data_IF_655528826951
#
_entry.id   IF_655528826951
#
_cell.length_a   1.000
_cell.length_b   1.000
_cell.length_c   1.000
_cell.angle_alpha   90.00
_cell.angle_beta   90.00
_cell.angle_gamma   90.00
#
_symmetry.space_group_name_H-M   'P 1'
#
loop_
_entity.id
_entity.type
_entity.pdbx_description
1 polymer ?
#
# COMPACT_ATOMS: atom_id res chain seq x y z
N UNK A 1 -6.74 7.84 -20.89
CA UNK A 1 -5.59 6.94 -19.88
C UNK A 1 -6.61 5.65 -19.50
N UNK A 2 -5.61 4.44 -19.46
CA UNK A 2 -6.11 3.68 -19.01
C UNK A 2 -4.87 2.78 -17.48
N UNK A 3 -5.22 2.79 -17.26
CA UNK A 3 -4.70 1.89 -16.07
C UNK A 3 -5.00 1.23 -15.00
N UNK A 4 -3.50 0.01 -15.37
CA UNK A 4 -3.97 -1.15 -14.71
C UNK A 4 -3.11 -1.78 -13.56
N UNK A 5 -3.53 -1.63 -11.94
CA UNK A 5 -2.54 -2.29 -10.98
C UNK A 5 -2.85 -3.74 -10.72
N UNK A 6 -1.78 -4.00 -10.06
CA UNK A 6 -1.91 -5.62 -9.87
C UNK A 6 -2.96 -6.07 -8.97
N UNK A 7 -3.11 -7.12 -8.52
CA UNK A 7 -4.06 -7.31 -7.43
C UNK A 7 -4.04 -7.13 -6.28
N UNK A 8 -2.13 -7.18 -5.72
CA UNK A 8 -1.63 -6.36 -4.47
C UNK A 8 -1.80 -4.87 -4.41
N UNK A 9 -1.99 -3.69 -5.01
CA UNK A 9 -2.29 -2.76 -4.87
C UNK A 9 -3.93 -2.59 -5.03
N UNK A 10 -4.53 -1.67 -4.00
CA UNK A 10 -6.21 -1.16 -3.70
C UNK A 10 -6.03 0.04 -4.47
N UNK A 11 -6.64 0.68 -5.61
CA UNK A 11 -6.85 1.87 -6.11
C UNK A 11 -7.84 2.65 -4.88
N UNK A 12 -7.02 3.95 -4.80
CA UNK A 12 -8.06 4.63 -3.39
C UNK A 12 -9.21 5.83 -3.98
N UNK A 13 -9.24 5.39 -5.38
CA UNK A 13 -10.30 6.31 -6.41
C UNK A 13 -10.37 7.83 -5.99
N UNK A 14 -8.71 8.41 -5.98
CA UNK A 14 -8.91 9.79 -5.86
C UNK A 14 -7.60 10.56 -6.67
N UNK A 15 -8.67 10.28 -8.12
CA UNK A 15 -7.75 10.87 -9.46
C UNK A 15 -7.50 12.02 -9.56
N UNK A 16 -6.54 12.45 -9.33
CA UNK A 16 -6.79 14.24 -9.83
C UNK A 16 -6.33 14.59 -11.14
N UNK A 17 -6.19 15.67 -12.19
CA UNK A 17 -5.69 16.40 -13.37
C UNK A 17 -5.49 17.68 -13.16
N UNK A 18 -3.89 18.23 -13.70
CA UNK A 18 -4.18 18.89 -13.92
C UNK A 18 -3.08 19.39 -15.02
N UNK A 19 -3.13 20.68 -15.43
CA UNK A 19 -2.84 21.02 -16.95
C UNK A 19 -2.08 22.31 -16.71
N UNK A 20 -1.12 22.26 -16.78
CA UNK A 20 0.34 23.64 -17.12
C UNK A 20 -0.06 23.69 -15.06
N UNK A 21 -0.21 22.77 -14.22
CA UNK A 21 -0.51 23.06 -12.78
C UNK A 21 -1.39 23.73 -12.58
N UNK A 22 -2.72 23.92 -13.21
CA UNK A 22 -3.82 24.26 -13.30
C UNK A 22 -4.82 22.76 -13.23
N UNK A 23 -5.55 22.84 -12.16
CA UNK A 23 -6.79 21.96 -11.62
C UNK A 23 -7.73 21.72 -12.48
N UNK A 24 -8.23 20.26 -13.07
CA UNK A 24 -9.28 20.33 -14.03
C UNK A 24 -10.00 20.01 -13.00
N UNK A 25 -11.69 19.92 -14.26
CA UNK A 25 -13.05 19.73 -13.06
C UNK A 25 -13.66 18.21 -13.52
N UNK A 26 -13.75 17.84 -12.71
CA UNK A 26 -15.11 16.23 -13.26
C UNK A 26 -15.93 16.89 -12.98
N UNK A 27 -17.53 16.23 -13.80
CA UNK A 27 -17.10 15.58 -14.79
C UNK A 27 -16.75 16.79 -16.16
N UNK A 28 -16.86 17.90 -15.79
CA UNK A 28 -17.12 18.91 -17.09
C UNK A 28 -15.37 18.95 -18.08
N UNK A 29 -14.51 18.33 -17.72
CA UNK A 29 -13.17 18.56 -18.51
C UNK A 29 -12.72 17.17 -18.98
N UNK A 30 -12.74 16.26 -17.65
CA UNK A 30 -12.64 14.64 -17.91
C UNK A 30 -13.45 13.91 -16.38
N UNK A 31 -13.43 12.70 -16.95
CA UNK A 31 -14.59 11.65 -16.42
C UNK A 31 -13.73 10.46 -15.94
N UNK A 32 -13.52 10.12 -14.57
CA UNK A 32 -12.92 8.92 -14.74
C UNK A 32 -13.94 7.20 -14.26
N UNK A 33 -13.86 6.36 -15.07
CA UNK A 33 -14.70 4.80 -14.73
C UNK A 33 -13.59 3.91 -13.99
N UNK A 34 -14.65 3.37 -13.36
CA UNK A 34 -13.97 2.22 -12.34
C UNK A 34 -14.84 1.02 -12.80
N UNK A 35 -14.90 -0.03 -13.35
CA UNK A 35 -12.77 -0.52 -13.54
C UNK A 35 -13.55 0.44 -14.96
N UNK A 36 -11.62 0.16 -15.88
CA UNK A 36 -11.77 0.65 -16.98
C UNK A 36 -11.88 -0.23 -18.03
N UNK A 37 -11.35 0.16 -19.22
CA UNK A 37 -11.37 -0.62 -20.26
C UNK A 37 -10.27 -1.86 -20.39
N UNK A 38 -11.10 -3.52 -20.68
CA UNK A 38 -10.22 -4.15 -21.12
C UNK A 38 -9.33 -4.71 -19.91
N UNK A 39 -9.51 -4.88 -18.73
CA UNK A 39 -9.37 -5.38 -17.21
C UNK A 39 -8.47 -3.88 -17.13
N UNK A 40 -8.78 -2.58 -16.88
CA UNK A 40 -7.75 -1.88 -16.76
C UNK A 40 -8.72 -1.18 -15.16
N UNK A 41 -7.94 -0.97 -14.45
CA UNK A 41 -8.15 -0.59 -12.87
C UNK A 41 -9.37 0.34 -12.96
N UNK A 42 -9.26 1.60 -13.48
CA UNK A 42 -9.83 2.78 -13.69
C UNK A 42 -8.89 3.34 -15.16
N UNK A 43 -10.08 4.06 -15.91
CA UNK A 43 -9.56 4.94 -17.15
C UNK A 43 -10.06 6.11 -17.00
N UNK A 44 -9.42 7.49 -17.11
CA UNK A 44 -9.65 8.92 -17.51
C UNK A 44 -9.56 8.90 -18.96
N UNK A 45 -11.50 9.69 -18.85
CA UNK A 45 -10.94 9.74 -20.60
C UNK A 45 -11.60 11.73 -20.09
N UNK A 46 -11.10 12.27 -21.42
CA UNK A 46 -10.90 13.88 -21.41
C UNK A 46 -12.28 13.91 -22.37
N UNK A 47 -12.79 15.43 -21.66
CA UNK A 47 -13.68 15.97 -22.57
C UNK A 47 -13.56 16.55 -23.44
N UNK A 48 -14.40 15.62 -25.19
CA UNK A 48 -13.87 16.73 -26.69
C UNK A 48 -13.53 17.70 -26.87
N UNK A 49 -14.92 18.87 -26.70
CA UNK A 49 -14.85 20.04 -25.77
C UNK A 49 -13.49 20.65 -25.43
N UNK A 50 -13.00 19.71 -24.69
CA UNK A 50 -11.29 20.86 -23.19
C UNK A 50 -10.18 20.56 -24.89
N UNK A 51 -10.58 18.98 -25.14
CA UNK A 51 -8.90 18.56 -26.08
C UNK A 51 -8.89 19.86 -26.97
N UNK A 52 -10.05 19.85 -27.92
CA UNK A 52 -10.07 20.83 -28.81
C UNK A 52 -9.52 21.94 -28.64
N UNK A 53 -9.43 22.63 -27.53
CA UNK A 53 -9.05 23.57 -26.98
C UNK A 53 -7.37 23.65 -26.36
N UNK A 54 -6.57 22.37 -26.77
CA UNK A 54 -5.48 22.32 -26.05
C UNK A 54 -4.05 22.92 -27.15
N UNK A 55 -3.22 22.91 -26.78
CA UNK A 55 -2.07 23.07 -27.63
C UNK A 55 -0.87 22.18 -27.46
N UNK A 56 0.01 21.80 -28.47
CA UNK A 56 1.04 21.01 -28.71
C UNK A 56 1.78 21.35 -27.50
N UNK A 57 2.04 22.14 -27.09
CA UNK A 57 3.04 21.99 -25.46
C UNK A 57 2.10 21.57 -24.41
N UNK A 58 1.17 21.52 -24.14
CA UNK A 58 0.58 21.27 -23.25
C UNK A 58 0.54 20.25 -22.05
N UNK A 59 1.14 20.31 -21.49
CA UNK A 59 1.38 19.37 -20.04
C UNK A 59 -0.12 18.82 -19.24
N UNK A 60 0.07 17.73 -19.03
CA UNK A 60 -1.28 17.18 -18.27
C UNK A 60 -0.75 15.98 -17.17
N UNK A 61 -0.81 16.65 -16.15
CA UNK A 61 -0.73 15.38 -14.90
C UNK A 61 -1.68 14.97 -14.63
N UNK A 62 -1.74 13.71 -14.17
CA UNK A 62 -2.92 12.60 -13.69
C UNK A 62 -1.71 11.87 -12.34
N UNK A 63 -2.62 12.69 -11.10
CA UNK A 63 -1.85 11.55 -9.84
C UNK A 63 -3.44 10.74 -9.34
N UNK A 64 -2.81 10.23 -8.81
CA UNK A 64 -3.90 9.28 -7.79
C UNK A 64 -3.07 8.48 -6.85
N UNK A 65 -3.69 7.82 -6.27
CA UNK A 65 -2.60 6.57 -5.00
C UNK A 65 -3.21 5.51 -5.39
N UNK A 66 -2.90 4.75 -4.64
CA UNK A 66 -3.03 3.07 -4.39
C UNK A 66 -2.36 2.68 -3.22
N UNK A 67 -2.64 1.59 -2.57
CA UNK A 67 -2.51 1.28 -0.86
C UNK A 67 -2.23 -0.15 -1.11
N UNK A 68 -0.75 -0.73 -0.59
CA UNK A 68 -0.95 -2.22 -0.50
C UNK A 68 -1.52 -3.09 -0.15
N UNK A 69 -2.17 -4.29 0.18
CA UNK A 69 -2.88 -5.25 0.39
C UNK A 69 -2.30 -6.31 0.77
N UNK A 70 -3.10 -7.38 1.53
CA UNK A 70 -2.56 -8.27 1.75
C UNK A 70 -2.24 -9.19 0.62
N UNK A 71 -2.47 -9.16 -0.50
CA UNK A 71 -1.89 -10.22 -2.19
C UNK A 71 -0.67 -9.19 -2.64
N UNK A 72 -0.27 -7.99 -1.86
CA UNK A 72 0.88 -7.65 -2.42
C UNK A 72 2.31 -8.68 -2.59
N UNK A 73 2.75 -8.71 -3.55
CA UNK A 73 4.00 -9.38 -3.84
C UNK A 73 5.00 -8.98 -2.65
N UNK A 74 5.18 -10.24 -2.24
CA UNK A 74 6.55 -9.64 -0.78
C UNK A 74 7.97 -9.80 -1.67
N UNK A 75 9.14 -9.36 -1.52
CA UNK A 75 10.25 -9.44 -1.14
C UNK A 75 10.74 -10.35 -2.69
N UNK A 76 11.22 -9.62 -3.13
CA UNK A 76 11.75 -10.28 -4.90
C UNK A 76 10.57 -10.10 -6.36
N UNK A 77 9.63 -10.07 -6.18
CA UNK A 77 7.96 -9.79 -6.69
C UNK A 77 7.72 -8.62 -6.31
N UNK A 78 7.92 -8.29 -8.10
CA UNK A 78 7.52 -6.49 -8.25
C UNK A 78 5.82 -6.59 -8.05
N UNK A 79 5.08 -5.54 -7.25
CA UNK A 79 3.71 -5.14 -7.56
C UNK A 79 3.64 -4.10 -8.66
N UNK A 80 3.54 -4.33 -10.30
CA UNK A 80 4.11 -3.72 -11.22
C UNK A 80 2.61 -2.91 -11.62
N UNK A 81 2.19 -1.57 -11.65
CA UNK A 81 1.44 -0.77 -12.04
C UNK A 81 1.62 -1.09 -13.56
N UNK A 82 0.33 -0.31 -14.56
CA UNK A 82 0.84 -0.39 -16.13
C UNK A 82 -0.20 0.75 -16.42
N UNK A 83 0.26 2.21 -17.18
CA UNK A 83 -0.69 2.92 -17.53
C UNK A 83 -0.24 3.22 -19.18
N UNK A 84 -1.22 3.46 -20.13
CA UNK A 84 -1.30 3.64 -21.34
C UNK A 84 -2.19 4.46 -21.75
N UNK A 85 -2.13 5.42 -22.51
CA UNK A 85 -2.63 6.09 -23.54
C UNK A 85 -3.25 6.07 -24.48
N UNK A 86 -4.51 6.06 -24.80
CA UNK A 86 -5.07 5.82 -26.07
C UNK A 86 -5.49 7.32 -26.80
N UNK A 87 -4.82 7.32 -27.74
CA UNK A 87 -5.38 8.79 -28.39
C UNK A 87 -6.14 8.15 -30.19
N UNK A 88 -7.26 8.41 -30.55
CA UNK A 88 -8.06 8.30 -31.70
C UNK A 88 -7.90 6.58 -31.77
N UNK A 89 -7.46 6.62 -32.91
CA UNK A 89 -7.09 4.73 -33.26
C UNK A 89 -5.82 4.34 -33.07
N UNK A 90 -4.82 5.20 -32.21
CA UNK A 90 -3.69 4.60 -31.73
C UNK A 90 -3.83 4.37 -30.64
N UNK A 91 -2.40 4.12 -29.92
CA UNK A 91 -2.17 4.26 -28.04
C UNK A 91 -0.34 4.53 -27.81
N UNK A 92 -0.05 4.47 -27.21
CA UNK A 92 1.34 4.36 -26.35
C UNK A 92 1.67 3.47 -26.20
N UNK A 93 3.30 3.07 -26.04
CA UNK A 93 3.74 2.07 -25.26
C UNK A 93 3.12 1.62 -23.90
N UNK A 94 3.05 0.83 -23.37
CA UNK A 94 2.87 0.83 -21.78
C UNK A 94 3.80 1.02 -20.96
N UNK A 95 3.45 2.15 -20.14
CA UNK A 95 4.74 2.70 -18.94
C UNK A 95 4.16 2.14 -18.12
N UNK A 96 5.40 1.90 -17.02
CA UNK A 96 5.18 0.96 -15.76
C UNK A 96 5.93 1.91 -14.50
N UNK A 97 5.56 1.64 -13.45
CA UNK A 97 5.96 1.80 -12.29
C UNK A 97 5.98 0.80 -11.32
N UNK A 98 6.94 0.13 -10.70
CA UNK A 98 6.93 -0.74 -9.49
C UNK A 98 6.87 -0.65 -7.79
N UNK A 99 6.11 -1.09 -7.18
CA UNK A 99 6.37 -0.80 -5.88
C UNK A 99 6.65 -2.39 -5.19
N UNK A 100 7.46 -2.40 -4.29
CA UNK A 100 7.79 -3.52 -3.47
C UNK A 100 7.77 -3.29 -1.95
N UNK A 101 6.76 -4.41 -1.85
CA UNK A 101 6.56 -4.80 0.08
C UNK A 101 7.82 -5.78 0.62
N UNK A 102 8.02 -5.56 1.61
CA UNK A 102 8.92 -6.51 2.86
C UNK A 102 7.63 -6.83 3.78
N UNK A 103 8.21 -8.19 4.17
CA UNK A 103 8.01 -8.49 5.45
C UNK A 103 9.03 -8.91 6.69
N UNK A 104 9.06 -9.10 7.91
CA UNK A 104 9.56 -9.64 8.83
C UNK A 104 8.79 -10.89 9.88
N UNK A 105 9.62 -11.75 9.92
CA UNK A 105 9.01 -13.00 10.93
C UNK A 105 9.79 -12.71 12.28
N UNK A 106 8.77 -12.33 13.32
CA UNK A 106 8.78 -12.21 15.00
C UNK A 106 8.82 -13.67 15.33
N UNK A 107 9.83 -13.84 16.28
CA UNK A 107 9.59 -14.68 17.46
C UNK A 107 9.86 -14.32 18.91
N UNK A 108 9.00 -14.63 19.85
CA UNK A 108 9.84 -14.44 21.59
C UNK A 108 10.28 -15.56 21.78
N UNK A 109 11.34 -15.61 22.59
CA UNK A 109 11.81 -16.83 23.23
C UNK A 109 12.36 -16.48 24.73
N UNK A 110 12.55 -17.29 25.30
CA UNK A 110 13.26 -17.35 26.58
C UNK A 110 14.89 -17.60 26.49
N UNK A 111 15.95 -17.60 27.48
CA UNK A 111 17.49 -18.33 27.48
C UNK A 111 17.69 -18.96 27.18
N UNK A 112 16.69 -19.92 26.88
CA UNK A 112 17.22 -21.45 26.09
C UNK A 112 16.08 -21.69 24.92
N UNK A 113 15.91 -20.38 24.46
CA UNK A 113 15.19 -20.28 23.11
C UNK A 113 14.36 -20.97 23.21
N UNK A 114 13.57 -21.35 23.71
CA UNK A 114 11.94 -21.55 23.53
C UNK A 114 11.42 -20.71 23.34
N UNK A 115 10.58 -20.86 22.69
CA UNK A 115 9.14 -20.04 22.41
C UNK A 115 8.13 -19.83 22.97
N UNK A 116 7.67 -18.65 23.55
CA UNK A 116 6.45 -17.68 24.32
C UNK A 116 5.93 -17.31 23.89
N UNK A 117 4.56 -17.70 24.04
CA UNK A 117 3.38 -16.96 23.68
C UNK A 117 2.70 -16.00 24.57
N UNK A 118 1.91 -15.28 24.32
CA UNK A 118 1.17 -14.70 24.94
C UNK A 118 2.01 -12.86 25.11
N UNK A 119 3.31 -12.36 24.71
CA UNK A 119 3.47 -11.50 24.13
C UNK A 119 3.12 -10.43 23.41
N UNK A 120 3.11 -9.38 23.91
CA UNK A 120 1.96 -8.16 23.05
C UNK A 120 3.34 -7.41 22.57
N UNK A 121 3.09 -6.56 21.53
CA UNK A 121 3.88 -5.80 20.59
C UNK A 121 3.15 -5.23 19.62
N UNK A 122 3.46 -3.55 19.92
CA UNK A 122 3.00 -2.62 18.88
C UNK A 122 3.88 -2.13 17.79
N UNK A 123 4.08 -2.06 16.64
CA UNK A 123 5.20 -1.72 15.20
C UNK A 123 5.11 -0.19 15.85
N UNK A 124 6.05 0.64 14.96
CA UNK A 124 6.40 1.74 14.79
C UNK A 124 7.20 2.48 13.84
N UNK A 125 7.33 3.67 13.23
CA UNK A 125 8.39 4.08 11.96
C UNK A 125 9.33 4.83 12.86
N UNK A 126 9.80 5.14 13.88
CA UNK A 126 10.38 5.61 14.54
C UNK A 126 10.81 5.24 15.98
N UNK A 127 11.64 4.92 16.29
CA UNK A 127 12.25 5.10 17.80
C UNK A 127 11.39 5.61 18.69
N UNK A 128 11.62 7.07 18.62
CA UNK A 128 11.00 8.01 19.41
C UNK A 128 10.17 8.78 19.29
N UNK A 129 8.86 8.47 19.23
CA UNK A 129 7.48 10.07 18.76
C UNK A 129 7.19 9.24 16.98
N UNK A 130 7.49 8.36 17.18
CA UNK A 130 7.13 8.05 15.41
C UNK A 130 5.33 7.11 15.86
N UNK A 131 4.96 7.35 14.81
CA UNK A 131 3.99 6.90 13.90
C UNK A 131 3.43 5.08 14.42
N UNK A 132 2.52 4.85 15.00
CA UNK A 132 2.06 3.79 15.31
C UNK A 132 1.40 3.01 13.83
N UNK A 133 2.46 1.92 13.39
CA UNK A 133 1.96 1.17 12.09
C UNK A 133 0.99 0.05 12.48
N UNK A 134 -0.37 0.43 12.12
CA UNK A 134 -1.60 -0.49 12.33
C UNK A 134 -1.45 -1.24 11.74
N UNK A 135 -1.77 -2.49 12.31
CA UNK A 135 -1.77 -3.98 12.02
C UNK A 135 -3.11 -4.55 11.86
N UNK A 136 -3.79 -5.91 11.24
CA UNK A 136 -4.99 -6.58 10.62
C UNK A 136 -4.02 -8.01 10.55
N UNK A 137 -4.80 -8.91 11.86
CA UNK A 137 -4.85 -9.98 12.04
C UNK A 137 -5.26 -11.33 10.97
N UNK A 138 -4.58 -11.63 10.21
CA UNK A 138 -5.11 -12.85 9.02
C UNK A 138 -5.48 -13.55 8.81
N UNK A 139 -4.25 -14.18 10.28
CA UNK A 139 -4.45 -15.58 10.56
C UNK A 139 -3.91 -15.78 11.82
N UNK A 140 -3.82 -16.68 12.56
CA UNK A 140 -3.01 -17.11 14.00
C UNK A 140 -1.29 -16.58 13.87
N UNK A 141 -0.92 -16.33 12.71
CA UNK A 141 0.28 -16.20 12.66
C UNK A 141 0.80 -15.43 11.81
N UNK A 142 -0.22 -14.76 11.51
CA UNK A 142 0.03 -13.46 10.11
C UNK A 142 -0.49 -12.08 10.77
N UNK A 143 0.10 -11.20 10.37
CA UNK A 143 -0.74 -9.98 10.10
C UNK A 143 0.01 -9.36 8.76
N UNK A 144 -0.65 -7.92 8.40
CA UNK A 144 -0.55 -6.85 7.45
C UNK A 144 -0.70 -5.78 8.05
N UNK A 145 -0.21 -4.57 7.46
CA UNK A 145 -0.63 -3.33 7.74
C UNK A 145 -1.95 -3.05 7.12
N UNK A 146 -2.38 -2.19 8.05
CA UNK A 146 -3.35 -2.07 7.71
C UNK A 146 -3.77 -0.95 6.34
N UNK A 147 -5.49 -1.02 6.30
CA UNK A 147 -5.38 -0.09 4.96
C UNK A 147 -6.15 0.73 5.65
N UNK A 148 -5.91 2.27 5.36
CA UNK A 148 -7.12 3.52 5.60
C UNK A 148 -8.79 3.30 6.27
N UNK A 149 -9.07 3.11 7.09
CA UNK A 149 -10.30 2.75 7.95
C UNK A 149 -10.17 1.45 8.67
N UNK A 150 -9.18 0.84 8.77
CA UNK A 150 -9.50 -0.53 8.91
C UNK A 150 -9.16 0.09 10.64
N UNK A 151 -9.15 -0.90 11.82
CA UNK A 151 -8.97 -0.78 13.33
C UNK A 151 -7.90 -1.74 13.16
N UNK A 152 -6.10 -1.29 13.84
CA UNK A 152 -5.37 -2.19 14.27
C UNK A 152 -5.70 -2.81 15.52
N UNK A 153 -4.22 -3.84 15.75
CA UNK A 153 -4.26 -4.88 16.94
C UNK A 153 -3.10 -4.95 16.97
N UNK A 154 -2.72 -5.01 18.18
CA UNK A 154 -1.49 -5.72 18.77
C UNK A 154 -0.93 -6.73 18.25
N UNK A 155 0.38 -7.09 17.82
CA UNK A 155 0.79 -7.91 17.34
C UNK A 155 1.22 -9.19 18.80
N UNK A 156 0.44 -10.40 18.57
CA UNK A 156 0.45 -11.15 19.76
C UNK A 156 1.15 -12.44 19.71
N UNK A 157 2.03 -12.93 20.32
CA UNK A 157 3.16 -13.78 20.26
C UNK A 157 2.10 -15.15 20.70
N UNK A 158 2.49 -16.54 19.87
CA UNK A 158 1.11 -17.96 19.88
C UNK A 158 2.41 -18.90 20.39
N UNK A 159 3.74 -18.60 20.74
CA UNK A 159 4.50 -19.71 21.50
C UNK A 159 4.78 -21.16 20.15
N UNK A 160 4.16 -21.18 19.50
CA UNK A 160 4.50 -22.49 18.08
C UNK A 160 4.83 -22.25 16.91
N UNK A 161 5.55 -20.65 16.53
CA UNK A 161 6.29 -20.66 15.50
C UNK A 161 6.45 -18.96 14.84
N UNK A 162 6.65 -18.62 14.26
CA UNK A 162 7.12 -16.98 13.49
C UNK A 162 5.62 -16.90 13.17
N UNK A 163 5.96 -15.08 14.00
CA UNK A 163 4.53 -14.56 13.60
C UNK A 163 5.16 -13.24 12.38
N UNK A 164 4.43 -13.61 11.55
CA UNK A 164 4.88 -12.82 10.32
C UNK A 164 4.12 -11.60 9.86
N UNK A 165 4.69 -10.72 9.61
CA UNK A 165 3.98 -9.38 9.48
C UNK A 165 4.85 -8.97 8.00
N UNK A 166 3.55 -8.50 6.92
CA UNK A 166 3.39 -8.39 5.58
C UNK A 166 3.00 -6.56 5.29
N UNK A 167 3.53 -6.42 4.31
CA UNK A 167 3.10 -4.90 3.49
C UNK A 167 3.93 -3.90 4.18
N UNK A 168 4.70 -4.23 4.13
CA UNK A 168 5.63 -2.78 4.70
C UNK A 168 6.68 -2.27 3.85
N UNK A 169 6.75 -1.15 4.05
CA UNK A 169 7.74 -0.14 2.85
C UNK A 169 9.23 -0.75 3.28
N UNK A 170 9.83 -0.07 2.19
CA UNK A 170 11.20 -0.09 2.51
C UNK A 170 11.57 0.84 4.01
N UNK A 171 12.35 0.59 5.21
CA UNK A 171 12.56 1.55 6.16
C UNK A 171 13.29 0.76 6.81
N UNK A 172 13.54 1.42 8.56
CA UNK A 172 13.47 0.97 9.68
C UNK A 172 12.27 1.08 10.32
N UNK A 173 11.89 0.06 11.59
CA UNK A 173 10.63 -0.09 11.99
C UNK A 173 11.52 -0.84 13.69
N UNK A 174 10.63 -0.31 14.66
CA UNK A 174 10.33 -0.54 15.73
C UNK A 174 9.55 -1.80 16.96
N UNK A 175 9.64 -2.18 17.34
CA UNK A 175 8.73 -2.69 18.28
C UNK A 175 8.82 -2.63 19.82
N UNK A 176 7.56 -2.21 20.09
CA UNK A 176 7.38 -1.65 21.31
C UNK A 176 6.82 -3.34 21.94
N UNK A 177 7.20 -4.09 22.93
CA UNK A 177 6.60 -5.01 23.59
C UNK A 177 5.88 -4.12 25.11
N UNK A 178 4.35 -4.25 24.56
CA UNK A 178 3.33 -3.61 25.32
C UNK A 178 2.99 -4.38 26.55
N UNK A 179 3.22 -5.75 26.49
CA UNK A 179 2.71 -7.22 27.51
C UNK A 179 4.10 -8.19 27.28
N UNK A 180 4.05 -8.36 28.35
CA UNK A 180 5.16 -9.89 28.54
C UNK A 180 4.89 -10.38 28.71
N UNK A 181 5.26 -11.73 28.01
CA UNK A 181 4.81 -13.44 28.56
C UNK A 181 4.81 -13.60 30.06
N UNK A 182 4.04 -14.52 30.69
CA UNK A 182 3.39 -14.82 32.29
C UNK A 182 4.92 -15.28 32.53
N UNK A 183 5.06 -14.58 33.50
CA UNK A 183 6.47 -14.99 34.19
C UNK A 183 7.52 -14.48 34.04
N UNK A 184 7.61 -13.32 32.96
CA UNK A 184 8.72 -12.87 32.31
C UNK A 184 8.68 -11.47 32.44
N UNK A 185 9.48 -10.41 32.66
CA UNK A 185 10.21 -9.15 32.49
C UNK A 185 9.65 -9.01 31.31
N UNK A 186 8.92 -7.28 30.84
CA UNK A 186 8.85 -6.45 29.46
C UNK A 186 10.01 -5.62 29.67
N UNK A 187 10.44 -6.08 28.35
CA UNK A 187 11.63 -5.35 27.54
C UNK A 187 11.42 -3.44 27.81
N UNK A 188 12.66 -3.54 28.57
CA UNK A 188 12.75 -2.09 28.67
C UNK A 188 12.89 -0.64 27.44
N UNK A 189 13.03 -0.56 26.37
CA UNK A 189 12.51 0.05 25.02
C UNK A 189 12.25 -0.28 23.87
N UNK A 190 11.95 0.33 23.18
CA UNK A 190 11.56 -0.19 21.56
C UNK A 190 12.82 -1.00 20.92
#
# INVERSE_FOLDING_TARGET
LNDTMPEGLTFNNDVNVTVNGTALTSPADYSVTTPGDNGATFKVTFAESYLNNLTADTSIVVTYSATLNEKAAISGDQNTNTAQLKYGNSSTVKDQTTTTSFKFDLVKTDSAGKLLAGAKFTLYDAASGGNEIKLVKINANTYRVAKSGETGVEIETVGTGYITINGLGNGDYWLEETQHPQGYNKLAAR
#
